data_IF_372669669474
#
_entry.id   IF_372669669474
#
_cell.length_a   1.000
_cell.length_b   1.000
_cell.length_c   1.000
_cell.angle_alpha   90.00
_cell.angle_beta   90.00
_cell.angle_gamma   90.00
#
_symmetry.space_group_name_H-M   'P 1'
#
loop_
_entity.id
_entity.type
_entity.pdbx_description
1 polymer ?
#
# COMPACT_ATOMS: atom_id res chain seq x y z
N UNK A 1 -14.31 -19.82 15.42
CA UNK A 1 -14.22 -20.50 16.60
C UNK A 1 -13.72 -22.01 16.34
N UNK A 2 -13.77 -22.34 14.68
CA UNK A 2 -12.93 -23.91 14.85
C UNK A 2 -11.86 -23.87 13.90
N UNK A 3 -11.15 -22.44 14.03
CA UNK A 3 -9.72 -22.40 13.77
C UNK A 3 -8.68 -21.92 14.40
N UNK A 4 -8.77 -21.34 15.71
CA UNK A 4 -7.69 -21.20 16.70
C UNK A 4 -7.22 -21.86 17.50
N UNK A 5 -7.33 -23.79 16.91
CA UNK A 5 -6.97 -24.65 18.01
C UNK A 5 -5.72 -25.61 16.53
N UNK A 6 -5.74 -24.64 15.78
CA UNK A 6 -4.60 -25.71 14.97
C UNK A 6 -3.34 -25.12 14.49
N UNK A 7 -2.84 -25.91 14.28
CA UNK A 7 -1.01 -25.19 13.75
C UNK A 7 -1.04 -23.79 13.15
N UNK A 8 0.07 -23.04 13.59
CA UNK A 8 0.09 -21.96 12.58
C UNK A 8 0.45 -22.45 11.46
N UNK A 9 1.45 -23.28 10.93
CA UNK A 9 1.78 -23.84 9.76
C UNK A 9 0.03 -24.10 8.91
N UNK A 10 -0.56 -25.27 9.63
CA UNK A 10 -1.83 -25.63 9.18
C UNK A 10 -3.27 -24.36 8.59
N UNK A 11 -3.38 -23.27 9.12
CA UNK A 11 -3.83 -22.01 8.94
C UNK A 11 -3.51 -21.34 7.76
N UNK A 12 -2.01 -21.50 8.01
CA UNK A 12 -1.17 -20.59 6.59
C UNK A 12 -1.61 -21.79 5.33
N UNK A 13 -1.69 -23.07 5.30
CA UNK A 13 -1.68 -23.59 4.26
C UNK A 13 -3.30 -23.72 3.48
N UNK A 14 -4.03 -23.43 4.69
CA UNK A 14 -5.57 -23.46 4.29
C UNK A 14 -6.20 -22.23 3.61
N UNK A 15 -5.19 -20.69 4.40
CA UNK A 15 -5.11 -19.99 3.60
C UNK A 15 -4.75 -19.89 2.15
N UNK A 16 -3.84 -20.20 2.00
CA UNK A 16 -2.76 -20.23 0.78
C UNK A 16 -3.64 -21.17 -0.65
N UNK A 17 -4.38 -22.53 0.10
CA UNK A 17 -5.23 -23.21 -0.45
C UNK A 17 -7.07 -22.44 -1.14
N UNK A 18 -7.16 -21.84 -0.14
CA UNK A 18 -8.29 -20.81 -0.09
C UNK A 18 -8.33 -19.69 -0.94
N UNK A 19 -7.23 -18.93 -1.03
CA UNK A 19 -6.32 -18.08 -1.96
C UNK A 19 -6.29 -18.42 -3.37
N UNK A 20 -5.90 -19.82 -3.69
CA UNK A 20 -5.63 -19.98 -4.77
C UNK A 20 -6.94 -20.70 -5.52
N UNK A 21 -7.94 -21.27 -4.62
CA UNK A 21 -9.59 -20.91 -5.40
C UNK A 21 -9.70 -20.28 -5.80
N UNK A 22 -9.87 -19.10 -4.72
CA UNK A 22 -10.62 -17.79 -4.76
C UNK A 22 -9.80 -17.02 -6.55
N UNK A 23 -8.76 -17.29 -6.47
CA UNK A 23 -7.87 -16.76 -7.80
C UNK A 23 -8.78 -17.31 -9.02
N UNK A 24 -8.24 -18.79 -8.91
CA UNK A 24 -9.36 -19.72 -10.26
C UNK A 24 -10.58 -19.37 -10.56
N UNK A 25 -11.74 -19.29 -9.13
CA UNK A 25 -12.85 -18.39 -9.49
C UNK A 25 -12.87 -17.47 -9.96
N UNK A 26 -12.21 -16.21 -10.10
CA UNK A 26 -11.94 -14.91 -9.98
C UNK A 26 -11.41 -15.31 -11.72
N UNK A 27 -10.63 -16.21 -12.23
CA UNK A 27 -10.17 -16.23 -13.01
C UNK A 27 -11.14 -17.07 -14.18
N UNK A 28 -12.33 -17.84 -13.61
CA UNK A 28 -13.11 -18.51 -14.63
C UNK A 28 -14.41 -17.38 -15.02
N UNK A 29 -14.56 -16.32 -14.17
CA UNK A 29 -15.54 -15.47 -14.28
C UNK A 29 -15.19 -14.24 -14.99
N UNK A 30 -13.94 -14.72 -15.57
CA UNK A 30 -13.34 -13.28 -15.95
C UNK A 30 -14.10 -12.96 -17.44
N UNK A 31 -15.16 -14.06 -18.09
CA UNK A 31 -15.53 -13.91 -19.03
C UNK A 31 -16.76 -12.74 -18.71
N UNK A 32 -17.54 -12.69 -17.62
CA UNK A 32 -18.74 -11.79 -16.95
C UNK A 32 -18.51 -10.40 -17.72
N UNK A 33 -19.77 -9.94 -18.14
CA UNK A 33 -19.53 -8.76 -18.07
C UNK A 33 -19.40 -7.33 -16.52
N UNK A 34 -19.15 -6.52 -17.09
CA UNK A 34 -18.66 -5.82 -15.61
C UNK A 34 -19.91 -5.21 -15.23
N UNK A 35 -19.94 -4.98 -13.79
CA UNK A 35 -20.60 -4.39 -13.15
C UNK A 35 -21.18 -5.56 -12.47
N UNK A 36 -22.57 -5.23 -12.05
CA UNK A 36 -23.40 -6.28 -11.18
C UNK A 36 -22.68 -8.33 -11.80
N UNK A 37 -22.66 -8.52 -13.20
CA UNK A 37 -22.26 -9.87 -12.82
C UNK A 37 -21.21 -10.26 -12.26
N UNK A 38 -19.92 -9.15 -12.03
CA UNK A 38 -18.87 -9.81 -11.96
C UNK A 38 -19.02 -9.27 -10.39
N UNK A 39 -19.39 -8.26 -9.91
CA UNK A 39 -19.94 -8.03 -8.44
C UNK A 39 -20.47 -9.38 -7.46
N UNK A 40 -21.73 -10.29 -8.02
CA UNK A 40 -22.11 -11.73 -7.65
C UNK A 40 -20.75 -12.44 -7.50
N UNK A 41 -20.30 -12.31 -8.81
CA UNK A 41 -18.81 -13.69 -8.43
C UNK A 41 -17.79 -12.91 -7.50
N UNK A 42 -17.28 -11.74 -7.20
CA UNK A 42 -16.91 -11.04 -6.14
C UNK A 42 -17.02 -11.40 -4.82
N UNK A 43 -18.48 -11.63 -4.46
CA UNK A 43 -18.85 -11.40 -2.62
C UNK A 43 -18.38 -12.78 -2.33
N UNK A 44 -18.28 -13.94 -2.32
CA UNK A 44 -17.09 -14.96 -1.86
C UNK A 44 -15.79 -14.54 -1.63
N UNK A 45 -15.34 -14.33 -2.78
CA UNK A 45 -13.96 -13.93 -2.66
C UNK A 45 -13.72 -12.82 -1.98
N UNK A 46 -14.22 -11.57 -1.68
CA UNK A 46 -14.62 -10.38 -0.65
C UNK A 46 -14.57 -11.12 0.67
N UNK A 47 -15.35 -12.12 1.18
CA UNK A 47 -15.85 -12.41 2.01
C UNK A 47 -14.61 -13.47 2.50
N UNK A 48 -14.12 -14.32 2.00
CA UNK A 48 -12.86 -14.90 1.65
C UNK A 48 -11.72 -13.90 2.40
N UNK A 49 -11.54 -13.08 1.78
CA UNK A 49 -10.12 -11.95 2.09
C UNK A 49 -10.74 -11.38 3.53
N UNK A 50 -11.49 -11.40 3.67
CA UNK A 50 -12.24 -10.58 5.23
C UNK A 50 -12.27 -11.44 6.38
N UNK A 51 -12.09 -12.19 5.72
CA UNK A 51 -11.78 -13.57 6.75
C UNK A 51 -10.65 -13.86 7.08
N UNK A 52 -9.81 -13.98 6.23
CA UNK A 52 -8.26 -14.39 6.27
C UNK A 52 -7.26 -13.82 7.12
N UNK A 53 -7.84 -12.47 7.56
CA UNK A 53 -7.13 -12.02 8.56
C UNK A 53 -7.49 -12.89 10.19
N UNK A 54 -8.59 -13.35 10.51
CA UNK A 54 -8.81 -13.79 10.96
C UNK A 54 -8.77 -15.55 11.76
N UNK A 55 -8.58 -15.80 10.72
CA UNK A 55 -7.14 -17.12 10.98
C UNK A 55 -6.58 -17.08 12.09
N UNK A 56 -5.36 -15.86 12.29
CA UNK A 56 -4.54 -15.86 13.25
C UNK A 56 -4.80 -14.77 14.64
N UNK A 57 -4.18 -14.97 15.54
CA UNK A 57 -3.75 -14.21 16.94
C UNK A 57 -3.59 -12.65 16.68
N UNK A 58 -4.52 -12.23 17.40
CA UNK A 58 -4.68 -10.75 17.40
C UNK A 58 -3.72 -10.34 18.52
N UNK A 59 -3.58 -9.20 18.56
CA UNK A 59 -2.67 -8.58 19.90
C UNK A 59 -4.00 -8.24 20.77
N UNK A 60 -3.83 -9.09 21.80
CA UNK A 60 -4.91 -8.21 23.10
C UNK A 60 -3.78 -7.52 23.67
N UNK A 61 -5.18 -6.44 23.73
CA UNK A 61 -4.90 -5.23 24.14
C UNK A 61 -5.45 -4.89 25.73
N UNK A 62 -5.95 -5.82 26.21
CA UNK A 62 -6.03 -6.21 27.89
C UNK A 62 -5.07 -6.96 28.22
N UNK A 63 -4.62 -7.89 27.60
CA UNK A 63 -3.81 -9.12 28.14
C UNK A 63 -2.43 -9.40 27.65
N UNK A 64 -1.60 -8.64 27.53
CA UNK A 64 -0.14 -8.48 26.57
C UNK A 64 0.85 -9.91 26.59
N UNK A 65 0.48 -10.37 27.84
CA UNK A 65 0.99 -11.51 27.90
C UNK A 65 0.91 -13.03 26.75
N UNK A 66 -0.27 -13.13 26.42
CA UNK A 66 -1.00 -14.18 25.79
C UNK A 66 -0.20 -14.15 23.91
N UNK A 67 0.28 -15.14 23.59
CA UNK A 67 1.24 -14.86 22.15
C UNK A 67 -0.05 -14.39 21.39
N UNK A 68 0.54 -13.56 20.10
CA UNK A 68 -0.13 -13.36 19.50
C UNK A 68 0.76 -13.49 17.90
N UNK A 69 0.20 -12.83 16.64
CA UNK A 69 0.75 -13.49 15.37
C UNK A 69 0.20 -11.90 14.75
N UNK A 70 0.49 -10.58 14.97
CA UNK A 70 -0.04 -9.48 15.14
C UNK A 70 0.52 -9.23 14.05
N UNK A 71 1.74 -9.42 13.67
CA UNK A 71 2.71 -8.96 12.55
C UNK A 71 1.83 -9.67 11.15
N UNK A 72 1.72 -11.34 11.42
CA UNK A 72 0.98 -12.02 10.37
C UNK A 72 -0.52 -11.27 9.55
N UNK A 73 -1.18 -11.27 10.87
CA UNK A 73 -2.79 -10.54 10.96
C UNK A 73 -2.54 -9.43 10.25
N UNK A 74 -1.56 -8.31 10.50
CA UNK A 74 -1.26 -7.33 9.85
C UNK A 74 -1.09 -7.06 8.39
N UNK A 75 -0.19 -8.19 7.87
CA UNK A 75 0.62 -8.26 6.56
C UNK A 75 -0.58 -9.07 6.04
N UNK A 76 -1.42 -10.23 6.29
CA UNK A 76 -2.42 -10.37 6.23
C UNK A 76 -3.79 -9.63 5.22
N UNK A 77 -3.90 -9.10 6.34
CA UNK A 77 -5.07 -8.06 6.29
C UNK A 77 -4.51 -7.09 4.83
N UNK A 78 -3.22 -6.57 4.91
CA UNK A 78 -2.91 -5.73 4.13
C UNK A 78 -3.03 -6.36 2.28
N UNK A 79 -2.35 -7.93 2.52
CA UNK A 79 -2.25 -8.27 1.28
C UNK A 79 -3.90 -8.59 0.84
N UNK A 80 -4.63 -9.23 1.41
CA UNK A 80 -5.76 -9.96 1.42
C UNK A 80 -7.20 -8.81 1.51
N UNK A 81 -7.56 -8.22 2.55
CA UNK A 81 -8.21 -7.43 2.48
C UNK A 81 -8.31 -5.97 2.12
N UNK A 82 -6.88 -5.28 1.95
CA UNK A 82 -6.49 -4.31 0.79
C UNK A 82 -6.82 -4.62 -0.50
N UNK A 83 -5.22 -5.82 -0.47
CA UNK A 83 -4.52 -4.68 -1.87
C UNK A 83 -5.63 -5.88 -2.52
N UNK A 84 -5.87 -7.48 -2.35
CA UNK A 84 -6.83 -8.25 -3.32
C UNK A 84 -8.31 -7.84 -3.20
N UNK A 85 -8.38 -7.00 -2.30
CA UNK A 85 -10.10 -6.92 -2.58
C UNK A 85 -9.70 -5.54 -3.42
N UNK A 86 -9.06 -4.49 -3.54
CA UNK A 86 -9.64 -3.48 -4.13
C UNK A 86 -8.97 -4.26 -6.05
N UNK A 87 -8.10 -4.80 -5.90
CA UNK A 87 -7.95 -5.69 -7.57
C UNK A 87 -8.96 -5.88 -7.75
N UNK A 88 -9.97 -6.96 -6.98
CA UNK A 88 -11.16 -7.91 -7.69
C UNK A 88 -12.26 -6.86 -7.55
N UNK A 89 -12.34 -5.61 -6.63
CA UNK A 89 -13.15 -4.58 -6.94
C UNK A 89 -13.00 -3.57 -8.32
N UNK A 90 -11.96 -3.25 -8.55
CA UNK A 90 -11.08 -2.94 -9.58
C UNK A 90 -11.95 -3.75 -10.99
N UNK A 91 -11.72 -4.80 -10.91
CA UNK A 91 -11.81 -6.06 -11.90
C UNK A 91 -13.53 -6.16 -12.29
N UNK A 92 -14.21 -5.52 -11.12
CA UNK A 92 -16.06 -6.09 -10.96
C UNK A 92 -15.84 -4.47 -11.69
N UNK A 93 -15.33 -3.59 -12.12
CA UNK A 93 -15.47 -1.96 -12.78
C UNK A 93 -14.89 -2.20 -13.98
N UNK A 94 -14.45 -3.08 -14.26
CA UNK A 94 -13.44 -2.94 -15.41
C UNK A 94 -12.15 -1.99 -15.60
N UNK A 95 -11.58 -2.14 -14.56
CA UNK A 95 -9.98 -1.07 -13.96
C UNK A 95 -9.63 -2.17 -13.62
N UNK A 96 -8.27 -1.40 -13.40
CA UNK A 96 -6.98 -2.10 -12.85
C UNK A 96 -6.64 -3.39 -13.67
N UNK A 97 -5.41 -4.16 -12.48
CA UNK A 97 -4.91 -5.21 -13.19
C UNK A 97 -5.08 -6.02 -13.76
N UNK A 98 -6.22 -6.91 -13.30
CA UNK A 98 -6.99 -8.11 -13.35
C UNK A 98 -8.02 -8.31 -14.83
N UNK A 99 -8.18 -6.75 -15.48
CA UNK A 99 -8.89 -6.83 -16.43
C UNK A 99 -8.22 -7.21 -17.60
N UNK A 100 -6.33 -7.14 -17.73
CA UNK A 100 -5.63 -7.71 -19.10
C UNK A 100 -5.20 -9.43 -19.15
N UNK A 101 -5.27 -10.13 -20.65
CA UNK A 101 -5.60 -11.32 -20.82
C UNK A 101 -4.32 -12.18 -20.27
N UNK A 102 -3.94 -11.94 -18.77
CA UNK A 102 -3.33 -12.89 -17.97
C UNK A 102 -3.47 -14.06 -18.04
N UNK A 103 -2.16 -15.29 -18.07
CA UNK A 103 -2.07 -16.55 -18.36
C UNK A 103 -2.74 -16.74 -16.56
N UNK A 104 -3.22 -18.34 -16.48
CA UNK A 104 -3.95 -18.28 -14.98
C UNK A 104 -3.09 -18.09 -14.12
N UNK A 105 -1.55 -18.42 -14.19
CA UNK A 105 -0.58 -18.33 -13.12
C UNK A 105 -0.11 -16.91 -13.35
N UNK A 106 0.06 -16.24 -13.87
CA UNK A 106 0.21 -14.35 -14.01
C UNK A 106 -1.17 -14.13 -13.22
N UNK A 107 -2.14 -14.68 -13.55
CA UNK A 107 -3.69 -14.04 -13.28
C UNK A 107 -3.55 -14.01 -11.49
N UNK A 108 -3.28 -15.17 -11.08
CA UNK A 108 -3.69 -15.53 -9.42
C UNK A 108 -2.48 -15.23 -8.82
N UNK A 109 -0.93 -15.16 -9.29
CA UNK A 109 -0.01 -14.30 -8.92
C UNK A 109 -0.51 -12.52 -8.58
N UNK A 110 -0.78 -11.89 -9.98
CA UNK A 110 -0.61 -10.51 -9.85
C UNK A 110 -1.78 -10.26 -8.77
N UNK A 111 -3.32 -11.13 -8.89
CA UNK A 111 -4.36 -11.39 -8.06
C UNK A 111 -4.07 -11.07 -6.20
N UNK A 112 -3.43 -12.50 -6.01
CA UNK A 112 -3.07 -12.75 -4.64
C UNK A 112 -1.82 -11.96 -3.94
N UNK A 113 -0.66 -11.56 -4.75
CA UNK A 113 0.80 -11.00 -4.56
C UNK A 113 0.69 -9.69 -4.34
N UNK A 114 0.75 -8.76 -3.04
CA UNK A 114 0.74 -7.53 -3.19
C UNK A 114 2.00 -6.55 -3.85
N UNK A 115 1.83 -7.07 -5.28
CA UNK A 115 2.41 -6.77 -6.32
C UNK A 115 1.80 -5.96 -7.06
N UNK A 116 2.41 -4.69 -7.90
CA UNK A 116 1.56 -3.65 -9.05
C UNK A 116 2.31 -4.03 -10.65
N UNK A 117 1.40 -4.72 -11.54
CA UNK A 117 2.60 -5.20 -12.84
C UNK A 117 2.39 -3.51 -13.31
N UNK A 118 3.50 -3.45 -14.03
CA UNK A 118 3.83 -2.50 -14.92
C UNK A 118 2.96 -2.19 -15.76
N UNK A 119 2.06 -0.93 -15.78
CA UNK A 119 1.05 -0.12 -17.16
C UNK A 119 1.96 0.30 -18.20
N UNK A 120 1.60 -0.40 -19.29
CA UNK A 120 2.26 -0.35 -20.52
C UNK A 120 1.64 0.46 -21.24
N UNK A 121 0.47 1.45 -20.99
CA UNK A 121 -0.12 2.73 -21.08
C UNK A 121 0.83 3.77 -20.66
N UNK A 122 1.38 3.78 -19.69
CA UNK A 122 2.29 4.47 -19.22
C UNK A 122 3.54 4.94 -20.15
N UNK A 123 3.57 4.23 -21.03
CA UNK A 123 5.01 3.86 -22.08
C UNK A 123 5.03 4.92 -22.92
N UNK A 124 3.87 5.59 -23.01
CA UNK A 124 3.59 6.68 -24.30
C UNK A 124 3.10 7.91 -23.52
N UNK A 125 3.40 7.71 -21.95
CA UNK A 125 2.86 8.92 -21.46
C UNK A 125 4.40 9.62 -20.81
N UNK A 126 5.14 8.53 -21.20
CA UNK A 126 6.52 8.34 -20.53
C UNK A 126 7.48 9.93 -21.32
N UNK A 127 6.98 10.71 -21.60
CA UNK A 127 7.98 12.12 -21.98
C UNK A 127 8.51 13.09 -20.65
N UNK A 128 8.04 12.78 -19.40
CA UNK A 128 7.47 13.45 -18.39
C UNK A 128 8.72 12.98 -17.41
N UNK A 129 9.45 12.27 -17.57
CA UNK A 129 10.99 12.23 -15.95
C UNK A 129 10.08 11.02 -15.19
N UNK A 130 9.58 9.77 -15.90
CA UNK A 130 9.29 9.22 -14.69
C UNK A 130 9.79 8.03 -14.76
N UNK A 131 10.69 7.72 -13.84
CA UNK A 131 11.54 6.73 -12.76
C UNK A 131 11.28 5.72 -12.42
N UNK A 132 9.76 5.49 -12.93
CA UNK A 132 9.07 4.13 -13.01
C UNK A 132 9.24 3.01 -13.51
N UNK A 133 10.41 3.76 -14.86
CA UNK A 133 10.91 2.61 -15.83
C UNK A 133 12.29 2.30 -15.51
N UNK A 134 12.61 2.61 -14.36
CA UNK A 134 14.17 2.16 -14.16
C UNK A 134 13.84 0.63 -13.75
N UNK A 135 14.49 -0.23 -14.86
CA UNK A 135 15.08 -1.79 -13.92
C UNK A 135 15.45 -1.79 -12.49
N UNK A 136 15.37 -2.75 -12.05
CA UNK A 136 15.85 -3.06 -10.58
C UNK A 136 17.31 -3.09 -10.55
N UNK A 137 18.04 -2.89 -11.62
CA UNK A 137 19.46 -3.22 -11.52
C UNK A 137 19.20 -5.01 -11.90
N UNK A 138 20.81 -5.32 -12.37
CA UNK A 138 20.80 -6.90 -11.92
C UNK A 138 20.26 -7.66 -11.11
N UNK A 139 20.77 -8.62 -11.02
CA UNK A 139 20.34 -9.55 -9.71
C UNK A 139 21.28 -9.50 -8.45
N UNK A 140 22.12 -9.10 -8.53
CA UNK A 140 23.40 -8.66 -7.50
C UNK A 140 22.77 -7.17 -7.13
N UNK A 141 22.16 -5.90 -7.87
CA UNK A 141 21.56 -4.70 -7.38
C UNK A 141 20.06 -5.06 -6.25
N UNK A 142 19.45 -6.11 -6.29
CA UNK A 142 18.02 -6.87 -6.21
C UNK A 142 18.59 -7.32 -4.53
N UNK A 143 20.07 -8.30 -4.58
CA UNK A 143 20.10 -8.44 -3.75
C UNK A 143 20.87 -7.72 -2.84
N UNK A 144 21.54 -6.79 -3.27
CA UNK A 144 22.16 -5.28 -2.43
C UNK A 144 21.05 -4.61 -1.38
N UNK A 145 20.08 -4.55 -2.71
CA UNK A 145 19.01 -3.52 -1.71
C UNK A 145 18.45 -4.30 -0.69
N UNK A 146 17.97 -5.69 -1.13
CA UNK A 146 17.45 -6.44 0.03
C UNK A 146 18.33 -6.47 1.15
N UNK A 147 19.37 -6.68 0.79
CA UNK A 147 20.33 -7.15 2.17
C UNK A 147 20.55 -5.76 2.94
N UNK A 148 20.88 -4.66 2.36
CA UNK A 148 20.32 -3.28 2.96
C UNK A 148 19.14 -2.67 3.86
N UNK A 149 18.01 -3.18 3.19
CA UNK A 149 16.92 -3.24 3.95
C UNK A 149 16.94 -4.39 5.04
N UNK A 150 17.03 -5.61 5.22
CA UNK A 150 17.37 -6.48 6.07
C UNK A 150 18.46 -5.66 7.35
N UNK A 151 19.26 -5.54 7.14
CA UNK A 151 20.36 -4.52 7.58
C UNK A 151 20.48 -3.42 8.49
N UNK A 152 19.21 -2.15 7.82
CA UNK A 152 17.91 -1.47 8.08
C UNK A 152 17.46 -2.08 9.34
N UNK A 153 17.05 -2.76 9.12
CA UNK A 153 15.87 -3.63 9.96
C UNK A 153 16.37 -3.63 11.37
N UNK A 154 17.25 -4.74 11.24
CA UNK A 154 18.38 -5.26 12.92
C UNK A 154 18.73 -3.79 13.15
N UNK A 155 19.60 -3.09 12.45
CA UNK A 155 20.44 -1.91 12.97
C UNK A 155 19.21 -1.44 13.90
N UNK A 156 17.78 -0.85 13.46
CA UNK A 156 17.20 0.33 13.94
C UNK A 156 16.68 -0.79 14.91
N UNK A 157 16.37 -2.18 14.76
CA UNK A 157 16.07 -2.91 16.31
C UNK A 157 16.64 -2.66 17.57
N UNK A 158 17.63 -2.90 17.04
CA UNK A 158 18.96 -2.60 17.57
C UNK A 158 18.95 -1.39 18.29
N UNK A 159 19.13 -0.78 17.80
CA UNK A 159 18.98 0.81 18.02
C UNK A 159 17.92 1.47 19.33
N UNK A 160 16.60 0.61 18.93
CA UNK A 160 15.51 0.90 19.67
C UNK A 160 15.73 0.13 21.05
N UNK A 161 16.05 -1.08 21.05
CA UNK A 161 16.51 -2.05 21.77
C UNK A 161 17.47 -1.27 22.76
N UNK A 162 18.72 -1.06 22.48
CA UNK A 162 19.75 -0.61 23.53
C UNK A 162 19.95 0.78 23.82
N UNK A 163 18.95 1.47 22.68
CA UNK A 163 19.51 2.89 22.98
C UNK A 163 18.44 4.33 23.44
N UNK A 164 18.09 4.67 24.80
CA UNK A 164 17.74 5.46 25.20
C UNK A 164 17.15 6.78 24.20
N UNK A 165 16.40 6.58 23.09
CA UNK A 165 16.49 7.48 22.30
C UNK A 165 15.33 8.35 22.40
N UNK A 166 15.33 9.70 22.53
CA UNK A 166 13.89 10.61 22.10
C UNK A 166 13.01 10.09 21.40
N UNK A 167 11.18 10.40 21.98
CA UNK A 167 10.56 9.95 21.55
C UNK A 167 10.69 10.08 20.16
N UNK A 168 10.74 11.29 19.56
CA UNK A 168 10.36 11.51 18.20
C UNK A 168 11.87 10.68 17.18
N UNK A 169 12.63 10.52 17.70
CA UNK A 169 13.89 9.58 17.00
C UNK A 169 13.37 8.26 17.16
N UNK A 170 13.16 7.69 18.23
CA UNK A 170 12.56 6.31 18.22
C UNK A 170 11.76 5.92 17.16
N UNK A 171 10.53 6.91 17.18
CA UNK A 171 9.46 7.07 16.13
C UNK A 171 9.70 7.12 14.60
N UNK A 172 10.53 7.83 14.27
CA UNK A 172 11.59 7.71 13.03
C UNK A 172 12.15 6.89 12.69
N UNK A 173 12.82 5.62 13.74
CA UNK A 173 13.30 4.66 13.58
C UNK A 173 12.24 3.32 13.16
N UNK A 174 10.98 3.39 13.60
CA UNK A 174 9.75 2.35 13.78
C UNK A 174 9.28 2.85 12.53
N UNK A 175 9.35 4.29 11.39
CA UNK A 175 8.92 4.56 10.47
C UNK A 175 10.65 3.97 9.34
N UNK A 176 11.38 3.51 9.62
CA UNK A 176 12.32 2.64 9.21
C UNK A 176 12.33 1.10 8.77
N UNK A 177 11.70 0.85 10.18
CA UNK A 177 11.04 -0.50 10.56
C UNK A 177 9.98 -0.80 9.64
N UNK A 178 8.68 0.19 9.44
CA UNK A 178 7.58 -0.38 8.51
C UNK A 178 7.88 -0.18 7.25
N UNK A 179 9.19 0.97 6.29
CA UNK A 179 9.45 0.50 5.71
C UNK A 179 10.08 -0.67 5.12
N UNK A 180 10.88 -0.94 6.03
CA UNK A 180 11.92 -2.39 5.46
C UNK A 180 10.81 -3.66 5.53
N UNK A 181 9.85 -3.26 6.62
CA UNK A 181 8.93 -4.56 6.74
C UNK A 181 8.47 -4.58 5.30
N UNK A 182 7.55 -3.60 5.01
CA UNK A 182 6.86 -3.60 3.35
C UNK A 182 7.77 -3.84 2.47
N UNK A 183 8.87 -3.68 2.43
CA UNK A 183 9.82 -3.56 1.22
C UNK A 183 10.12 -5.17 1.22
N UNK A 184 10.32 -5.43 2.11
CA UNK A 184 10.44 -7.21 2.39
C UNK A 184 9.19 -7.98 2.24
N UNK A 185 8.16 -7.48 2.35
CA UNK A 185 6.60 -8.22 2.06
C UNK A 185 6.52 -8.18 0.64
N UNK A 186 6.76 -6.66 -0.47
CA UNK A 186 6.49 -6.78 -1.52
C UNK A 186 7.77 -6.97 -2.58
N UNK A 187 8.38 -6.37 -2.42
CA UNK A 187 9.89 -6.65 -3.12
C UNK A 187 9.84 -8.47 -3.10
N UNK A 188 9.75 -8.85 -1.73
CA UNK A 188 10.33 -10.51 -1.96
C UNK A 188 9.32 -11.08 -3.06
N UNK A 189 7.95 -11.28 -3.19
CA UNK A 189 7.52 -11.86 -3.74
C UNK A 189 7.60 -11.58 -5.38
N UNK A 190 7.63 -9.75 -5.25
CA UNK A 190 8.12 -9.54 -6.71
C UNK A 190 8.97 -9.85 -7.93
N UNK A 191 10.16 -10.56 -6.96
CA UNK A 191 11.43 -10.91 -7.29
C UNK A 191 10.51 -12.59 -7.78
N UNK A 192 10.52 -13.36 -7.26
CA UNK A 192 10.56 -14.63 -8.02
C UNK A 192 8.71 -14.69 -9.43
N UNK A 193 8.04 -13.57 -8.88
CA UNK A 193 7.13 -13.38 -10.09
C UNK A 193 7.41 -12.87 -11.48
N UNK A 194 8.69 -12.31 -10.91
CA UNK A 194 9.08 -11.33 -11.97
C UNK A 194 9.96 -12.33 -13.06
N UNK A 195 11.16 -13.47 -12.28
CA UNK A 195 11.81 -14.06 -12.93
C UNK A 195 11.39 -15.19 -13.56
N UNK A 196 9.83 -15.77 -13.04
CA UNK A 196 9.47 -17.23 -12.97
C UNK A 196 8.15 -17.19 -13.92
N UNK A 197 7.64 -15.91 -13.65
CA UNK A 197 5.81 -15.79 -15.02
C UNK A 197 6.46 -14.45 -15.48
N UNK A 198 7.45 -13.89 -15.44
CA UNK A 198 7.83 -12.82 -16.71
C UNK A 198 6.77 -11.52 -16.74
N UNK A 199 6.08 -11.36 -15.62
CA UNK A 199 5.42 -10.07 -14.74
C UNK A 199 6.63 -9.16 -14.70
N UNK A 200 6.90 -8.20 -15.32
CA UNK A 200 7.51 -6.57 -14.81
C UNK A 200 6.67 -6.28 -13.78
N UNK A 201 7.38 -6.27 -12.61
CA UNK A 201 6.36 -5.47 -11.33
C UNK A 201 7.07 -3.85 -11.31
N UNK A 202 6.05 -3.22 -10.71
CA UNK A 202 6.61 -1.85 -10.60
C UNK A 202 6.93 -1.94 -8.80
N UNK A 203 8.15 -0.92 -8.79
CA UNK A 203 9.09 -0.51 -7.55
C UNK A 203 7.77 -0.19 -6.65
N UNK A 204 7.23 -0.94 -5.18
CA UNK A 204 6.90 -0.37 -4.39
C UNK A 204 7.17 1.27 -3.40
N UNK A 205 8.60 1.08 -3.26
CA UNK A 205 9.00 2.42 -3.43
C UNK A 205 9.97 2.58 -3.90
N UNK A 206 10.33 4.23 -3.91
CA UNK A 206 11.17 5.04 -4.69
C UNK A 206 11.95 6.26 -3.73
N UNK A 207 13.27 5.72 -2.98
CA UNK A 207 13.38 6.70 -2.43
C UNK A 207 12.83 7.58 -1.86
N UNK A 208 11.95 7.55 -0.73
CA UNK A 208 10.79 8.03 0.19
C UNK A 208 11.17 8.86 0.93
N UNK A 209 12.82 8.97 1.59
CA UNK A 209 13.39 9.94 2.16
C UNK A 209 14.12 11.13 1.63
N UNK A 210 13.63 11.15 -0.05
CA UNK A 210 14.33 12.13 -0.71
C UNK A 210 13.34 12.91 -1.68
N UNK A 211 12.03 12.64 -0.73
CA UNK A 211 10.82 13.64 -1.10
C UNK A 211 11.04 15.02 -1.03
N UNK A 212 10.64 15.92 -1.76
CA UNK A 212 11.26 17.49 -2.05
C UNK A 212 9.90 18.03 -1.42
N UNK A 213 8.41 17.04 -1.33
CA UNK A 213 6.91 17.82 -1.34
C UNK A 213 6.43 16.59 -0.82
N UNK A 214 5.26 17.38 0.08
CA UNK A 214 4.09 16.07 0.56
C UNK A 214 3.56 15.15 -0.83
N UNK A 215 3.31 16.45 -2.10
CA UNK A 215 2.98 15.46 -3.35
C UNK A 215 3.72 14.52 -3.58
N UNK A 216 5.23 14.66 -4.06
CA UNK A 216 6.59 13.68 -4.07
C UNK A 216 6.17 12.63 -3.21
N UNK A 217 6.05 12.53 -2.03
CA UNK A 217 6.12 11.72 -1.13
C UNK A 217 5.14 10.56 -1.35
N UNK A 218 3.74 10.76 -1.47
CA UNK A 218 2.37 10.26 -1.60
C UNK A 218 2.40 9.98 -3.10
N UNK A 219 2.69 10.23 -3.71
CA UNK A 219 2.45 10.03 -5.46
C UNK A 219 3.53 9.13 -6.03
N UNK A 220 4.40 9.76 -5.94
CA UNK A 220 5.47 9.21 -6.93
C UNK A 220 6.51 7.99 -5.43
N UNK A 221 6.44 8.24 -4.22
CA UNK A 221 7.46 7.63 -3.69
C UNK A 221 7.13 6.68 -2.57
N UNK A 222 5.97 6.55 -1.90
CA UNK A 222 6.09 6.11 -0.85
C UNK A 222 4.60 5.08 -1.27
N UNK A 223 4.47 3.60 -0.97
CA UNK A 223 3.93 2.72 -1.47
C UNK A 223 2.70 2.98 -2.89
N UNK A 224 3.52 2.74 -3.39
CA UNK A 224 2.79 2.61 -5.27
C UNK A 224 1.89 1.92 -5.29
N UNK A 225 2.05 0.93 -4.27
CA UNK A 225 0.89 -0.41 -5.01
C UNK A 225 -0.04 -0.27 -4.69
N UNK A 226 -0.38 0.42 -2.78
CA UNK A 226 -1.71 0.70 -2.42
C UNK A 226 -2.32 2.14 -2.99
N UNK A 227 -0.90 2.60 -3.41
CA UNK A 227 -1.73 4.31 -4.07
C UNK A 227 -2.34 4.20 -5.65
N UNK A 228 -1.52 2.84 -6.18
CA UNK A 228 -2.62 2.58 -7.18
C UNK A 228 -3.69 1.39 -7.08
N UNK A 229 -4.07 1.03 -5.67
CA UNK A 229 -4.99 0.68 -5.90
C UNK A 229 -6.40 1.74 -5.48
N UNK A 230 -5.85 2.64 -4.87
CA UNK A 230 -7.01 3.99 -4.71
C UNK A 230 -7.01 4.56 -5.48
N UNK A 231 -6.02 4.51 -6.68
CA UNK A 231 -6.21 5.17 -8.26
C UNK A 231 -7.29 4.53 -9.19
N UNK A 232 -7.52 3.16 -8.78
CA UNK A 232 -8.49 2.39 -9.56
C UNK A 232 -9.38 2.25 -9.18
N UNK A 233 -9.54 1.81 -8.08
CA UNK A 233 -10.95 2.19 -7.21
C UNK A 233 -12.00 3.35 -7.18
N UNK A 234 -11.34 4.63 -6.58
CA UNK A 234 -11.82 5.46 -6.00
C UNK A 234 -11.28 6.99 -6.90
N UNK A 235 -9.77 6.51 -7.29
CA UNK A 235 -9.57 8.05 -7.93
C UNK A 235 -10.24 8.52 -9.13
N UNK A 236 -10.17 7.18 -9.79
CA UNK A 236 -10.59 7.64 -11.97
C UNK A 236 -11.89 7.33 -11.52
N UNK A 237 -12.76 6.73 -10.91
CA UNK A 237 -13.82 6.63 -11.00
C UNK A 237 -14.61 8.22 -10.63
N UNK A 238 -13.83 9.04 -9.42
CA UNK A 238 -14.70 10.36 -8.79
C UNK A 238 -14.07 11.20 -10.46
N UNK A 239 -12.83 10.96 -10.63
CA UNK A 239 -12.38 11.96 -11.96
C UNK A 239 -12.88 12.03 -13.16
N UNK A 240 -13.12 10.96 -14.01
CA UNK A 240 -13.90 10.17 -14.89
C UNK A 240 -15.33 10.51 -14.66
N UNK A 241 -15.90 10.40 -13.73
CA UNK A 241 -17.44 10.55 -12.74
C UNK A 241 -17.94 8.78 -13.86
N UNK A 242 -17.46 8.08 -13.76
CA UNK A 242 -17.59 6.53 -14.31
C UNK A 242 -17.10 5.55 -13.15
N UNK A 243 -18.39 5.18 -12.74
CA UNK A 243 -17.60 3.60 -11.94
C UNK A 243 -17.02 2.61 -12.76
N UNK A 244 -18.13 1.74 -13.61
CA UNK A 244 -18.04 1.13 -14.04
C UNK A 244 -16.89 1.83 -16.30
N UNK A 245 -15.95 1.50 -15.92
CA UNK A 245 -15.49 1.54 -17.04
C UNK A 245 -15.41 1.03 -18.44
N UNK A 246 -16.41 1.97 -18.99
CA UNK A 246 -16.60 1.24 -20.30
C UNK A 246 -16.04 1.64 -21.57
N UNK A 247 -14.94 0.73 -22.58
CA UNK A 247 -14.15 0.99 -23.36
C UNK A 247 -15.17 1.85 -24.39
N UNK A 248 -14.36 3.05 -24.60
CA UNK A 248 -15.25 3.99 -25.26
C UNK A 248 -15.21 3.04 -27.03
N UNK A 249 -16.48 3.08 -27.62
CA UNK A 249 -16.79 3.48 -28.82
C UNK A 249 -16.57 4.46 -29.82
N UNK A 250 -15.10 4.04 -30.61
CA UNK A 250 -14.66 4.86 -31.83
C UNK A 250 -14.16 6.20 -30.95
N UNK A 251 -12.54 5.75 -30.66
CA UNK A 251 -11.94 6.75 -30.11
C UNK A 251 -11.34 7.56 -31.03
N UNK A 252 -11.90 7.89 -32.35
CA UNK A 252 -11.48 9.18 -33.00
C UNK A 252 -12.74 10.57 -32.89
N UNK A 253 -13.77 9.71 -33.16
CA UNK A 253 -15.29 10.26 -32.88
C UNK A 253 -15.38 11.17 -31.37
N UNK A 254 -15.33 10.09 -30.36
CA UNK A 254 -15.03 10.74 -29.08
C UNK A 254 -14.47 11.76 -28.61
N UNK A 255 -13.11 11.74 -29.11
CA UNK A 255 -12.47 12.37 -28.49
C UNK A 255 -11.67 13.81 -29.30
N UNK A 256 -12.49 14.25 -30.76
CA UNK A 256 -12.88 15.71 -30.90
C UNK A 256 -14.19 15.80 -30.31
N UNK A 257 -15.18 15.24 -29.79
CA UNK A 257 -16.60 15.83 -29.51
C UNK A 257 -15.84 15.92 -27.79
N UNK A 258 -15.16 15.41 -27.06
CA UNK A 258 -14.62 15.46 -25.69
C UNK A 258 -13.55 16.79 -26.22
N UNK A 259 -12.89 16.92 -26.90
CA UNK A 259 -12.24 18.18 -26.88
C UNK A 259 -12.45 19.36 -27.09
N UNK A 260 -13.77 19.16 -27.64
CA UNK A 260 -14.38 20.54 -28.06
C UNK A 260 -15.33 20.80 -26.85
N UNK A 261 -15.99 19.72 -25.90
CA UNK A 261 -16.46 20.31 -24.91
C UNK A 261 -15.51 20.53 -23.12
N UNK A 262 -14.25 19.70 -23.71
CA UNK A 262 -13.06 20.09 -22.64
C UNK A 262 -12.45 21.19 -22.36
N UNK A 263 -12.96 22.72 -23.58
CA UNK A 263 -12.25 23.73 -23.12
C UNK A 263 -12.56 24.81 -22.71
N UNK A 264 -14.10 24.09 -22.39
CA UNK A 264 -14.53 25.37 -21.63
C UNK A 264 -14.55 25.83 -20.38
N UNK A 265 -14.23 26.82 -19.48
CA UNK A 265 -13.63 27.38 -18.47
C UNK A 265 -14.66 26.72 -17.48
N UNK A 266 -16.13 26.19 -17.34
CA UNK A 266 -16.54 25.37 -16.14
C UNK A 266 -16.26 23.57 -16.52
N UNK A 267 -15.95 23.82 -17.83
CA UNK A 267 -15.60 22.25 -17.47
C UNK A 267 -14.05 22.55 -16.93
N UNK A 268 -13.23 23.29 -16.71
CA UNK A 268 -11.63 23.15 -16.69
C UNK A 268 -11.88 23.59 -14.47
N UNK A 269 -12.97 24.41 -14.24
CA UNK A 269 -13.25 23.86 -13.18
C UNK A 269 -13.91 23.01 -12.22
N UNK A 270 -15.21 22.34 -13.02
CA UNK A 270 -15.22 21.13 -12.66
C UNK A 270 -14.44 20.08 -12.45
N UNK A 271 -13.35 19.51 -13.81
CA UNK A 271 -11.82 18.57 -13.48
C UNK A 271 -11.19 19.21 -12.47
N UNK A 272 -10.56 20.57 -12.08
CA UNK A 272 -10.40 21.05 -10.88
C UNK A 272 -10.91 20.18 -9.37
N UNK A 273 -12.12 20.84 -9.41
CA UNK A 273 -12.85 20.31 -8.21
C UNK A 273 -12.90 18.30 -8.00
N UNK A 274 -13.11 17.95 -9.20
CA UNK A 274 -13.38 16.67 -9.30
C UNK A 274 -12.11 15.81 -8.94
N UNK A 275 -10.75 16.75 -9.29
CA UNK A 275 -9.37 15.72 -8.78
C UNK A 275 -9.25 16.19 -7.63
N UNK A 276 -9.61 17.21 -6.70
CA UNK A 276 -9.45 17.67 -5.27
C UNK A 276 -10.02 16.59 -4.61
N UNK A 277 -11.34 16.17 -4.76
CA UNK A 277 -12.63 15.23 -4.64
C UNK A 277 -11.90 14.21 -4.53
N UNK A 278 -11.34 13.66 -5.74
CA UNK A 278 -10.99 12.52 -5.89
C UNK A 278 -9.41 11.84 -4.75
N UNK A 279 -8.49 12.89 -4.91
CA UNK A 279 -7.45 13.25 -3.64
C UNK A 279 -8.17 12.54 -2.47
N UNK A 280 -9.33 13.54 -1.96
CA UNK A 280 -9.51 14.03 -0.69
C UNK A 280 -10.09 12.25 -0.47
N UNK A 281 -11.61 12.05 -1.27
CA UNK A 281 -11.80 10.71 -1.48
C UNK A 281 -10.80 9.30 -0.73
N UNK A 282 -9.39 9.62 -1.72
CA UNK A 282 -8.18 8.23 -1.58
C UNK A 282 -8.02 8.46 -0.56
N UNK A 283 -7.38 9.58 0.37
CA UNK A 283 -6.85 10.15 1.63
C UNK A 283 -7.76 9.39 2.40
N UNK A 284 -9.00 9.41 2.60
CA UNK A 284 -9.70 8.99 3.44
C UNK A 284 -10.19 7.49 3.34
N UNK A 285 -10.06 6.90 2.95
CA UNK A 285 -10.34 5.34 2.35
C UNK A 285 -8.86 4.59 2.45
N UNK A 286 -7.86 5.50 2.25
CA UNK A 286 -6.71 5.06 3.02
C UNK A 286 -6.93 5.28 4.85
N UNK A 287 -7.05 6.39 5.21
CA UNK A 287 -7.33 6.40 6.70
C UNK A 287 -8.31 5.37 7.52
N UNK A 288 -9.17 5.20 6.61
CA UNK A 288 -10.34 4.45 6.99
C UNK A 288 -9.39 3.14 7.22
N UNK A 289 -8.87 2.76 6.11
CA UNK A 289 -8.35 1.08 5.76
C UNK A 289 -7.75 0.57 6.88
N UNK A 290 -6.64 2.06 7.67
CA UNK A 290 -5.81 2.03 8.86
C UNK A 290 -6.51 1.96 9.83
N UNK A 291 -7.89 2.44 10.51
CA UNK A 291 -8.81 1.90 11.37
C UNK A 291 -9.11 0.52 11.15
N UNK A 292 -9.32 0.00 10.12
CA UNK A 292 -9.42 -1.45 9.84
C UNK A 292 -8.52 -2.30 10.29
N UNK A 293 -7.30 -1.92 9.76
CA UNK A 293 -5.97 -2.53 9.90
C UNK A 293 -5.48 -2.34 11.70
N UNK A 294 -5.55 -1.56 12.17
CA UNK A 294 -5.80 -1.82 13.69
C UNK A 294 -6.74 -2.30 14.30
N UNK A 295 -7.90 -2.05 13.99
CA UNK A 295 -9.19 -3.02 14.04
C UNK A 295 -8.80 -5.07 14.02
N UNK A 296 -8.39 -5.18 13.53
CA UNK A 296 -7.95 -6.41 12.73
C UNK A 296 -6.62 -6.91 13.51
N UNK A 297 -5.14 -5.86 14.11
CA UNK A 297 -4.14 -6.12 14.98
C UNK A 297 -5.07 -6.43 16.14
N UNK A 298 -5.56 -5.36 17.07
CA UNK A 298 -5.63 -5.34 18.31
C UNK A 298 -7.61 -5.17 18.88
N UNK A 299 -8.12 -5.16 17.92
CA UNK A 299 -10.27 -5.57 18.38
C UNK A 299 -10.57 -4.22 18.77
N UNK A 300 -9.11 -2.82 18.68
CA UNK A 300 -9.69 -1.33 18.90
C UNK A 300 -9.38 -0.95 17.87
N UNK A 301 -10.14 0.46 17.84
CA UNK A 301 -10.35 1.62 16.47
C UNK A 301 -9.35 2.77 17.47
N UNK A 302 -8.76 3.53 16.78
CA UNK A 302 -7.45 4.40 17.06
C UNK A 302 -9.09 5.82 17.24
N UNK A 303 -9.94 5.57 17.39
CA UNK A 303 -10.78 7.09 17.32
C UNK A 303 -10.81 7.49 16.15
N UNK A 304 -10.86 7.55 15.23
CA UNK A 304 -10.35 8.26 13.99
C UNK A 304 -8.73 8.98 14.18
N UNK A 305 -7.68 8.86 14.79
CA UNK A 305 -6.24 9.26 14.57
C UNK A 305 -5.96 8.76 13.63
N UNK A 306 -5.49 7.71 13.09
CA UNK A 306 -5.39 6.97 12.01
C UNK A 306 -5.71 7.86 10.81
N UNK A 307 -7.34 8.33 10.76
CA UNK A 307 -8.19 8.85 9.67
C UNK A 307 -7.89 10.24 9.75
N UNK A 308 -7.18 10.63 10.95
CA UNK A 308 -7.27 12.38 10.95
C UNK A 308 -5.92 12.57 10.12
N UNK A 309 -4.94 11.31 10.80
CA UNK A 309 -3.13 11.34 9.87
C UNK A 309 -3.71 11.56 8.37
N UNK A 310 -4.30 10.93 7.60
CA UNK A 310 -4.63 10.70 6.32
C UNK A 310 -5.61 12.10 5.66
N UNK A 311 -6.37 12.59 6.58
CA UNK A 311 -7.56 13.72 6.10
C UNK A 311 -6.55 14.69 5.98
N UNK A 312 -5.89 14.85 6.93
CA UNK A 312 -4.93 16.44 7.07
C UNK A 312 -3.94 16.06 5.46
N UNK A 313 -3.57 15.79 5.06
CA UNK A 313 -2.99 15.60 3.85
C UNK A 313 -3.32 16.63 3.14
N UNK A 314 -4.47 16.48 2.58
CA UNK A 314 -5.51 17.27 1.60
C UNK A 314 -4.84 18.78 1.77
N UNK A 315 -5.77 19.44 3.09
CA UNK A 315 -5.15 20.68 3.45
C UNK A 315 -3.90 20.77 3.53
N UNK A 316 -2.49 20.23 4.03
CA UNK A 316 -1.13 20.44 3.84
C UNK A 316 -0.71 20.21 2.05
N UNK A 317 -1.42 19.60 1.62
CA UNK A 317 -0.91 19.49 -0.39
C UNK A 317 -1.21 20.90 -0.77
N UNK A 318 -2.71 21.29 -0.25
CA UNK A 318 -2.53 22.83 -0.91
C UNK A 318 -2.16 23.76 -0.33
N UNK A 319 -1.91 23.77 0.97
CA UNK A 319 -0.94 24.35 1.73
C UNK A 319 0.57 24.69 0.98
N UNK A 320 1.31 23.52 0.86
CA UNK A 320 2.30 23.45 -0.04
C UNK A 320 2.25 24.18 -0.72
N UNK A 321 1.40 23.96 -2.29
CA UNK A 321 1.10 23.99 -3.33
C UNK A 321 0.88 25.97 -3.30
N UNK A 322 0.45 26.15 -2.29
CA UNK A 322 -0.11 27.62 -2.20
C UNK A 322 1.63 28.61 -1.89
N UNK A 323 2.26 27.79 -1.11
CA UNK A 323 3.49 28.19 -0.08
C UNK A 323 4.67 28.12 -1.25
N UNK A 324 4.44 26.95 -2.24
CA UNK A 324 5.64 26.94 -3.19
C UNK A 324 5.56 28.25 -4.30
N UNK A 325 4.25 28.30 -4.33
CA UNK A 325 3.89 28.97 -5.52
C UNK A 325 4.21 30.46 -5.25
N UNK A 326 4.02 30.84 -3.47
CA UNK A 326 4.66 32.05 -3.15
C UNK A 326 6.26 32.04 -2.98
N UNK A 327 6.93 31.54 -2.72
CA UNK A 327 8.32 31.38 -2.49
C UNK A 327 9.41 31.24 -4.03
N UNK A 328 8.00 30.78 -4.86
CA UNK A 328 8.75 30.52 -6.72
C UNK A 328 8.77 31.98 -7.46
N UNK A 329 7.52 32.90 -6.93
CA UNK A 329 7.10 34.23 -7.37
C UNK A 329 8.12 35.50 -6.41
N UNK A 330 8.68 35.04 -5.64
CA UNK A 330 9.45 35.70 -4.72
C UNK A 330 11.15 35.67 -4.64
N UNK A 331 11.40 34.68 -5.54
CA UNK A 331 12.78 33.71 -6.00
C UNK A 331 13.48 33.34 -4.60
N UNK A 332 12.54 33.03 -3.90
CA UNK A 332 13.04 32.35 -2.11
C UNK A 332 12.94 30.83 -2.37
N UNK A 333 12.71 29.83 -3.57
CA UNK A 333 12.66 28.54 -3.36
C UNK A 333 14.47 28.44 -2.29
N UNK A 334 13.99 27.27 -1.27
CA UNK A 334 14.62 26.61 -0.71
C UNK A 334 15.60 25.27 -1.62
N UNK A 335 16.54 25.30 -1.11
CA UNK A 335 17.28 24.14 -1.81
C UNK A 335 16.64 22.85 -1.50
N UNK A 336 17.20 21.66 -2.25
CA UNK A 336 16.48 20.68 -2.22
C UNK A 336 16.31 19.66 -0.80
N UNK A 337 17.63 19.49 -0.45
CA UNK A 337 17.73 19.28 1.06
C UNK A 337 16.83 19.89 1.91
N UNK A 338 17.13 20.87 1.91
CA UNK A 338 15.90 21.62 2.84
C UNK A 338 14.28 21.08 2.65
N UNK A 339 13.93 21.51 1.65
CA UNK A 339 12.61 20.83 0.90
C UNK A 339 12.60 19.05 1.69
N UNK A 340 13.20 18.49 1.50
CA UNK A 340 12.85 17.33 2.24
C UNK A 340 13.20 17.01 3.58
N UNK A 341 14.22 17.92 3.97
CA UNK A 341 13.94 17.97 5.60
C UNK A 341 13.00 18.36 5.99
N UNK A 342 12.21 19.26 5.76
CA UNK A 342 10.65 19.97 6.00
C UNK A 342 9.58 19.16 5.29
N UNK A 343 9.78 18.81 4.23
CA UNK A 343 8.50 17.61 3.87
C UNK A 343 8.90 16.66 4.95
N UNK A 344 9.69 15.98 5.76
CA UNK A 344 9.71 14.70 6.04
C UNK A 344 9.31 14.74 7.90
N UNK A 345 10.00 16.07 7.62
CA UNK A 345 9.27 16.54 9.66
C UNK A 345 7.64 16.85 9.28
N UNK A 346 7.30 17.52 8.62
CA UNK A 346 6.21 17.71 8.81
C UNK A 346 4.84 16.32 8.74
N UNK A 347 5.82 15.33 8.04
CA UNK A 347 4.96 13.92 7.85
C UNK A 347 5.79 13.23 9.22
N UNK A 348 6.73 13.77 9.92
CA UNK A 348 7.20 12.90 11.21
C UNK A 348 6.21 13.30 12.36
N UNK A 349 6.13 14.34 12.37
CA UNK A 349 5.01 15.70 13.27
C UNK A 349 3.90 15.14 13.19
N UNK A 350 3.16 15.43 12.24
CA UNK A 350 2.11 14.63 12.21
C UNK A 350 1.52 13.30 12.32
N UNK A 351 2.56 12.31 12.33
CA UNK A 351 2.35 11.48 12.35
C UNK A 351 2.67 10.74 14.02
N UNK A 352 3.55 11.58 14.95
CA UNK A 352 4.12 11.33 15.94
C UNK A 352 2.44 11.85 16.97
N UNK A 353 1.71 12.59 16.55
CA UNK A 353 0.27 13.13 17.16
C UNK A 353 -1.03 12.52 16.48
N UNK A 354 -0.48 11.53 15.73
CA UNK A 354 -1.59 10.68 15.18
C UNK A 354 -1.56 9.15 15.05
N UNK A 355 -0.82 8.78 14.18
CA UNK A 355 0.06 7.78 13.67
C UNK A 355 0.91 6.74 15.00
N UNK A 356 1.20 7.51 15.42
CA UNK A 356 2.05 6.76 16.71
C UNK A 356 1.34 6.78 17.98
N UNK A 357 0.93 7.55 18.08
CA UNK A 357 -0.25 8.04 19.61
C UNK A 357 -1.38 6.45 19.28
N UNK A 358 -1.78 6.35 18.24
CA UNK A 358 -3.06 5.43 17.88
C UNK A 358 -2.31 4.05 17.73
N UNK A 359 -0.50 3.88 17.63
CA UNK A 359 -0.36 2.41 18.07
C UNK A 359 0.45 2.31 19.21
N UNK A 360 0.84 3.13 19.78
CA UNK A 360 1.13 2.92 21.22
C UNK A 360 0.27 2.91 22.02
N UNK A 361 -0.80 3.52 22.20
CA UNK A 361 -1.77 3.16 22.56
C UNK A 361 -2.18 1.75 22.85
N UNK A 362 -2.41 1.21 22.29
CA UNK A 362 -2.61 0.17 22.19
C UNK A 362 -1.23 -1.46 22.30
N UNK A 363 -0.14 -0.70 22.33
CA UNK A 363 0.70 -1.49 22.52
C UNK A 363 1.37 -2.18 21.37
N UNK A 364 0.80 -1.82 20.19
CA UNK A 364 1.35 -2.63 18.76
C UNK A 364 2.87 -2.18 18.70
N UNK A 365 2.96 -0.83 18.94
CA UNK A 365 4.66 -0.50 18.80
C UNK A 365 6.17 -1.74 19.51
N UNK A 366 5.13 -1.90 20.46
CA UNK A 366 6.06 -3.02 21.13
C UNK A 366 6.07 -4.21 20.78
N UNK A 367 4.87 -4.72 20.74
CA UNK A 367 4.36 -5.98 20.13
C UNK A 367 5.18 -6.30 18.87
N UNK A 368 5.66 -5.33 18.19
CA UNK A 368 6.27 -5.63 17.09
C UNK A 368 7.80 -6.07 17.35
N UNK A 369 8.60 -5.02 18.57
CA UNK A 369 9.96 -5.40 18.63
C UNK A 369 9.75 -6.46 19.32
N UNK A 370 8.91 -7.16 20.06
CA UNK A 370 9.03 -8.21 20.87
C UNK A 370 8.89 -9.51 19.75
N UNK A 371 8.06 -9.69 18.63
CA UNK A 371 7.79 -10.54 17.37
C UNK A 371 8.79 -10.26 16.22
N UNK A 372 9.55 -9.65 16.64
CA UNK A 372 11.29 -9.05 16.02
C UNK A 372 12.17 -10.09 16.61
N UNK A 373 12.83 -9.69 17.74
CA UNK A 373 13.44 -10.63 18.72
C UNK A 373 13.07 -11.65 18.68
N UNK A 374 11.78 -12.37 19.14
CA UNK A 374 11.96 -13.52 19.08
C UNK A 374 12.24 -14.15 17.48
N UNK A 375 11.96 -14.00 16.47
CA UNK A 375 12.06 -14.19 15.60
C UNK A 375 14.02 -14.29 15.05
N UNK A 376 14.64 -13.71 15.78
CA UNK A 376 16.03 -12.92 15.62
C UNK A 376 16.70 -13.90 16.33
N UNK A 377 15.94 -14.53 17.78
CA UNK A 377 16.60 -15.41 18.41
C UNK A 377 15.93 -17.08 17.87
N UNK A 378 15.12 -17.09 17.20
CA UNK A 378 14.62 -18.38 16.67
C UNK A 378 15.96 -18.95 15.58
N UNK A 379 16.26 -17.69 14.70
CA UNK A 379 17.06 -17.66 13.25
C UNK A 379 18.40 -17.96 13.84
N UNK A 380 18.85 -17.37 14.30
CA UNK A 380 20.39 -17.03 15.12
C UNK A 380 20.67 -18.34 16.26
N UNK A 381 19.69 -18.77 16.90
CA UNK A 381 19.72 -19.89 18.23
C UNK A 381 19.69 -21.32 17.67
N UNK A 382 18.94 -21.27 16.21
CA UNK A 382 18.80 -22.50 15.58
C UNK A 382 20.58 -22.44 15.30
N UNK A 383 21.43 -21.76 14.87
CA UNK A 383 23.27 -21.95 14.30
C UNK A 383 23.53 -22.38 16.01
N UNK A 384 23.10 -22.69 17.37
CA UNK A 384 24.10 -23.16 18.07
C UNK A 384 23.41 -24.48 18.56
N UNK A 385 23.94 -25.75 17.56
CA UNK A 385 23.31 -26.97 18.30
C UNK A 385 23.79 -26.71 19.64
N UNK A 386 22.53 -27.79 20.67
CA UNK A 386 22.90 -27.94 21.69
C UNK A 386 23.55 -29.02 21.93
N UNK A 387 24.21 -29.24 23.07
CA UNK A 387 25.62 -30.67 22.93
C UNK A 387 25.09 -31.93 22.89
#
# INVERSE_FOLDING_TARGET
MLLEDHSYPARLLALAAGALLTAAWVFAARRLAPGLPRLAAALPVLAFNCAAPLLFRRLDATDRSKPNEMISVGMIEFAFVWLCCYKVLAWVCNRGPLVRPWRPLQFAAIMLAPISPVEEHAAHAQQRNGRQAEHAGGAAVMAGAFAAKVALLAAGLALVTFVPLPKLAREFVYTLGIFSILSFAMDGPAAPISALLGVKVAPHFDAPFLATSLSDFWSHRWDLVAGNQLRNCVYAPIVEGQLVHSAPPDRRRSARLSAAASAAPAAAAQRKQRRLLGMAACFLVSGLMHEVQLWYMTGQTSRGLLTAFFAAQVPLLLAERWLGALLRRSGLLPPRPLRSVATLSVLLLLAHWTWWAAYEQYGVTQAAIDSLQQLSRAVLGSSAGEP
#
